data_IF_465798610027
#
_entry.id   IF_465798610027
#
_cell.length_a   1.000
_cell.length_b   1.000
_cell.length_c   1.000
_cell.angle_alpha   90.00
_cell.angle_beta   90.00
_cell.angle_gamma   90.00
#
_symmetry.space_group_name_H-M   'P 1'
#
loop_
_entity.id
_entity.type
_entity.pdbx_description
1 polymer ?
#
# COMPACT_ATOMS: atom_id res chain seq x y z
N UNK A 1 -9.39 16.65 -10.72
CA UNK A 1 -8.42 15.74 -10.50
C UNK A 1 -8.51 14.24 -10.86
N UNK A 2 -7.57 13.65 -12.00
CA UNK A 2 -8.21 11.82 -12.18
C UNK A 2 -7.61 11.52 -10.66
N UNK A 3 -8.36 10.41 -11.00
CA UNK A 3 -8.38 9.22 -9.60
C UNK A 3 -7.18 8.07 -10.29
N UNK A 4 -6.22 7.76 -9.81
CA UNK A 4 -5.47 6.36 -10.34
C UNK A 4 -5.15 5.93 -9.70
N UNK A 5 -5.67 4.68 -10.19
CA UNK A 5 -5.70 2.91 -8.98
C UNK A 5 -4.38 2.33 -9.79
N UNK A 6 -3.50 1.68 -8.87
CA UNK A 6 -2.55 1.35 -9.38
C UNK A 6 -2.62 -0.60 -8.30
N UNK A 7 -2.10 -1.03 -8.81
CA UNK A 7 -2.30 -2.55 -8.28
C UNK A 7 -0.61 -3.29 -8.74
N UNK A 8 -0.31 -3.98 -7.64
CA UNK A 8 1.07 -4.74 -7.74
C UNK A 8 0.51 -6.46 -7.01
N UNK A 9 0.96 -7.62 -7.96
CA UNK A 9 1.48 -8.19 -6.83
C UNK A 9 2.66 -8.74 -5.91
N UNK A 10 2.59 -8.46 -4.54
CA UNK A 10 3.25 -8.82 -3.59
C UNK A 10 4.80 -10.31 -4.12
N UNK A 11 5.76 -10.00 -4.28
CA UNK A 11 6.69 -11.33 -4.35
C UNK A 11 7.61 -10.90 -2.98
N UNK A 12 8.63 -12.30 -3.08
CA UNK A 12 8.91 -12.59 -1.91
C UNK A 12 10.01 -12.06 -1.53
N UNK A 13 10.66 -10.78 -2.02
CA UNK A 13 11.32 -9.33 -1.86
C UNK A 13 10.91 -8.31 -1.23
N UNK A 14 9.63 -7.86 -2.13
CA UNK A 14 8.58 -7.00 -1.23
C UNK A 14 7.80 -7.07 -0.03
N UNK A 15 7.66 -8.53 0.17
CA UNK A 15 6.69 -8.84 1.60
C UNK A 15 7.18 -8.63 2.49
N UNK A 16 6.32 -8.08 3.23
CA UNK A 16 6.94 -7.43 4.41
C UNK A 16 5.44 -6.14 4.76
N UNK A 17 6.20 -5.19 5.32
CA UNK A 17 5.33 -4.09 6.29
C UNK A 17 4.57 -3.47 4.81
N UNK A 18 3.37 -3.37 4.40
CA UNK A 18 2.08 -2.88 3.61
C UNK A 18 2.79 -1.50 3.23
N UNK A 19 2.84 -0.84 4.41
CA UNK A 19 3.32 0.46 3.79
C UNK A 19 4.94 0.95 2.50
N UNK A 20 5.65 0.46 3.18
CA UNK A 20 7.02 0.32 2.36
C UNK A 20 6.72 -0.40 1.02
N UNK A 21 5.47 -1.48 0.68
CA UNK A 21 5.11 -1.80 -0.40
C UNK A 21 4.24 -0.95 -1.41
N UNK A 22 3.35 -0.25 -0.60
CA UNK A 22 2.37 1.24 -1.10
C UNK A 22 3.77 2.48 -1.74
N UNK A 23 4.59 2.84 -0.81
CA UNK A 23 5.54 3.64 -0.96
C UNK A 23 6.20 3.36 -2.05
N UNK A 24 6.81 2.17 -2.57
CA UNK A 24 7.24 1.47 -3.91
C UNK A 24 6.27 1.83 -5.02
N UNK A 25 5.06 1.31 -5.19
CA UNK A 25 4.06 1.35 -6.15
C UNK A 25 3.63 2.87 -6.36
N UNK A 26 3.40 3.52 -5.26
CA UNK A 26 3.30 5.42 -5.45
C UNK A 26 4.14 6.34 -5.72
N UNK A 27 5.53 5.77 -5.75
CA UNK A 27 6.88 5.94 -5.40
C UNK A 27 6.37 8.17 -4.63
N UNK A 28 5.90 7.69 -3.31
CA UNK A 28 5.03 8.95 -2.65
C UNK A 28 6.49 8.80 -1.15
N UNK A 29 5.81 10.24 -0.79
CA UNK A 29 6.90 10.69 0.76
C UNK A 29 6.20 9.74 1.51
N UNK A 30 6.84 9.27 2.53
CA UNK A 30 6.15 8.59 3.60
C UNK A 30 4.63 8.98 4.73
N UNK A 31 4.85 10.53 4.49
CA UNK A 31 3.39 11.60 5.02
C UNK A 31 2.56 11.50 3.71
N UNK A 32 2.87 10.93 2.76
CA UNK A 32 1.61 10.70 1.79
C UNK A 32 0.98 9.68 2.13
N UNK A 33 1.91 8.33 1.95
CA UNK A 33 1.77 7.40 2.31
C UNK A 33 0.89 7.44 3.14
N UNK A 34 1.01 7.96 4.35
CA UNK A 34 0.35 7.89 5.84
C UNK A 34 -1.47 8.28 5.80
N UNK A 35 -1.66 9.28 5.05
CA UNK A 35 -2.35 9.70 4.38
C UNK A 35 -3.16 8.94 3.24
N UNK A 36 -2.92 8.12 2.78
CA UNK A 36 -3.41 7.17 1.60
C UNK A 36 -3.82 6.33 2.71
N UNK A 37 -3.42 5.48 3.37
CA UNK A 37 -3.90 5.00 4.63
C UNK A 37 -4.83 5.53 5.90
N UNK A 38 -5.05 6.86 5.82
CA UNK A 38 -5.97 7.12 7.03
C UNK A 38 -7.38 8.13 6.01
N UNK A 39 -6.82 8.00 4.92
CA UNK A 39 -8.38 8.20 3.73
C UNK A 39 -8.68 6.81 3.46
N UNK A 40 -8.52 5.58 3.68
CA UNK A 40 -8.63 4.54 3.10
C UNK A 40 -8.68 3.87 1.61
N UNK A 41 -7.22 4.69 1.13
CA UNK A 41 -7.06 4.62 -0.42
C UNK A 41 -6.68 3.29 -0.56
N UNK A 42 -5.75 2.48 0.39
CA UNK A 42 -5.44 1.11 0.34
C UNK A 42 -5.92 0.08 1.16
N UNK A 43 -5.83 -0.83 -0.01
CA UNK A 43 -6.35 -1.97 0.10
C UNK A 43 -5.69 -2.90 -0.06
N UNK A 44 -5.19 -4.32 0.52
CA UNK A 44 -4.74 -5.83 0.41
C UNK A 44 -6.01 -6.53 0.16
N UNK A 45 -5.45 -7.50 -0.71
CA UNK A 45 -6.27 -8.70 -1.65
C UNK A 45 -7.84 -8.19 -1.61
N UNK A 46 -8.45 -6.74 -1.94
CA UNK A 46 -9.93 -5.97 -2.17
C UNK A 46 -10.13 -6.04 -0.69
N UNK A 47 -9.73 -5.82 0.62
CA UNK A 47 -9.85 -5.68 1.46
C UNK A 47 -9.53 -4.64 1.99
N UNK A 48 -10.30 -3.36 2.70
CA UNK A 48 -9.60 -2.12 2.78
C UNK A 48 -8.22 -2.01 4.27
N UNK A 49 -7.69 -1.27 4.09
CA UNK A 49 -6.16 -1.52 4.92
C UNK A 49 -6.10 -0.09 5.35
N UNK A 50 -6.30 0.08 6.36
CA UNK A 50 -5.90 1.54 7.20
C UNK A 50 -4.86 1.44 8.44
N UNK A 51 -4.46 0.07 8.41
CA UNK A 51 -3.35 -0.05 9.62
C UNK A 51 -1.67 -0.32 8.42
N UNK A 52 -0.76 0.77 8.68
CA UNK A 52 0.54 0.87 8.21
C UNK A 52 1.43 -0.42 8.67
N UNK A 53 1.44 -0.60 9.67
CA UNK A 53 1.93 -1.89 10.16
C UNK A 53 1.48 -2.88 9.71
N UNK A 54 0.40 -3.44 8.74
CA UNK A 54 0.28 -4.74 8.68
C UNK A 54 1.09 -5.46 7.26
N UNK A 55 1.52 -6.85 8.13
CA UNK A 55 2.31 -7.36 7.48
C UNK A 55 1.38 -8.33 5.86
N UNK A 56 1.92 -8.08 5.23
CA UNK A 56 1.73 -8.67 3.27
C UNK A 56 2.51 -9.54 3.18
N UNK A 57 2.46 -10.70 2.71
CA UNK A 57 3.02 -12.03 2.00
C UNK A 57 3.03 -12.09 0.77
N UNK A 58 3.63 -12.52 0.44
CA UNK A 58 4.27 -12.93 -1.05
C UNK A 58 3.01 -13.60 -1.83
N UNK A 59 1.61 -13.23 -2.77
CA UNK A 59 0.83 -13.84 -3.42
C UNK A 59 0.11 -12.87 -4.18
#
# INVERSE_FOLDING_TARGET
MAIITRSITVDNETAGRVDLVVRQLSESSRSQVRGMFDHGCVSVNGSPCNSIGTSVVAG
#
